data_IF_426747496294
#
_entry.id   IF_426747496294
#
_cell.length_a   1.000
_cell.length_b   1.000
_cell.length_c   1.000
_cell.angle_alpha   90.00
_cell.angle_beta   90.00
_cell.angle_gamma   90.00
#
_symmetry.space_group_name_H-M   'P 1'
#
loop_
_entity.id
_entity.type
_entity.pdbx_description
1 polymer ?
#
# COMPACT_ATOMS: atom_id res chain seq x y z
N UNK A 1 6.99 1.84 50.76
CA UNK A 1 6.36 1.24 49.86
C UNK A 1 7.14 0.87 48.33
N UNK A 2 7.75 -0.18 47.99
CA UNK A 2 8.38 -0.41 47.17
C UNK A 2 7.28 -0.83 46.03
N UNK A 3 6.77 0.05 45.53
CA UNK A 3 6.19 -0.77 43.97
C UNK A 3 6.97 -1.51 43.25
N UNK A 4 6.73 -3.00 43.11
CA UNK A 4 7.95 -4.36 42.21
C UNK A 4 7.67 -3.45 41.31
N UNK A 5 9.16 -3.35 40.76
CA UNK A 5 9.19 -2.55 39.20
C UNK A 5 9.10 -3.91 37.86
N UNK A 6 8.80 -5.32 38.65
CA UNK A 6 7.94 -6.35 37.48
C UNK A 6 6.58 -6.01 37.34
N UNK A 7 5.93 -5.78 38.57
CA UNK A 7 4.64 -5.94 38.57
C UNK A 7 4.12 -4.10 37.51
N UNK A 8 5.40 -3.39 37.59
CA UNK A 8 5.22 -1.62 36.96
C UNK A 8 5.09 -2.34 35.51
N UNK A 9 5.91 -2.84 34.87
CA UNK A 9 6.78 -3.34 33.49
C UNK A 9 5.79 -4.35 32.79
N UNK A 10 5.04 -5.52 33.91
CA UNK A 10 4.21 -6.24 33.53
C UNK A 10 2.77 -5.39 33.22
N UNK A 11 2.05 -4.72 33.95
CA UNK A 11 0.72 -3.72 33.37
C UNK A 11 1.46 -3.16 32.55
N UNK A 12 2.32 -2.50 32.06
CA UNK A 12 2.79 -1.19 31.59
C UNK A 12 2.51 -2.11 29.85
N UNK A 13 3.19 -3.42 29.63
CA UNK A 13 3.19 -4.40 28.41
C UNK A 13 1.54 -4.41 28.11
N UNK A 14 0.93 -5.26 29.14
CA UNK A 14 -0.33 -5.33 28.63
C UNK A 14 -1.12 -4.26 28.20
N UNK A 15 -1.22 -3.12 28.93
CA UNK A 15 -1.86 -2.06 28.49
C UNK A 15 -1.85 -1.14 27.01
N UNK A 16 -0.46 -1.40 26.67
CA UNK A 16 -0.21 -0.89 25.09
C UNK A 16 -1.24 -1.83 24.15
N UNK A 17 -2.06 -1.02 23.14
CA UNK A 17 -3.04 -1.77 22.14
C UNK A 17 -2.19 -0.68 20.78
N UNK A 18 -1.66 0.45 20.83
CA UNK A 18 -1.29 1.43 19.79
C UNK A 18 0.03 1.04 19.79
N UNK A 19 0.97 1.23 18.60
CA UNK A 19 2.06 1.42 18.84
C UNK A 19 2.52 2.35 17.45
N UNK A 20 3.43 2.87 17.31
CA UNK A 20 4.21 3.83 16.53
C UNK A 20 5.35 4.03 16.27
N UNK A 21 6.36 2.80 15.89
CA UNK A 21 7.80 3.30 15.35
C UNK A 21 8.28 3.54 14.22
N UNK A 22 9.16 4.69 14.06
CA UNK A 22 9.52 5.50 13.45
C UNK A 22 11.22 4.74 13.35
N UNK A 23 11.56 4.76 12.39
CA UNK A 23 13.38 4.48 12.47
C UNK A 23 13.57 5.45 11.28
N UNK A 24 14.69 6.13 11.63
CA UNK A 24 15.81 6.84 10.78
C UNK A 24 16.93 5.86 11.15
N UNK A 25 17.65 4.95 10.33
CA UNK A 25 18.71 4.68 10.77
C UNK A 25 19.94 5.39 10.52
N UNK A 26 20.94 5.57 10.85
CA UNK A 26 22.25 5.51 10.64
C UNK A 26 23.03 4.30 10.26
N UNK A 27 23.58 4.27 9.69
CA UNK A 27 23.93 3.32 8.95
C UNK A 27 24.72 2.57 9.61
N UNK A 28 24.62 2.23 10.80
CA UNK A 28 26.02 0.96 11.42
C UNK A 28 24.79 0.49 12.69
N UNK A 29 23.53 0.80 12.87
CA UNK A 29 22.29 0.15 13.85
C UNK A 29 21.64 -1.11 13.46
N UNK A 30 21.68 -1.49 12.43
CA UNK A 30 21.27 -2.89 11.60
C UNK A 30 20.41 -3.60 12.91
N UNK A 31 21.86 -4.47 13.89
CA UNK A 31 21.89 -4.80 14.80
C UNK A 31 20.47 -4.51 16.35
N UNK A 32 20.91 -3.35 16.11
CA UNK A 32 19.87 -2.71 17.25
C UNK A 32 18.43 -2.64 17.03
N UNK A 33 18.21 -2.23 15.42
CA UNK A 33 17.03 -2.55 15.08
C UNK A 33 16.12 -3.93 14.63
N UNK A 34 16.81 -4.94 14.24
CA UNK A 34 16.58 -6.85 14.83
C UNK A 34 16.12 -6.59 15.95
N UNK A 35 16.94 -6.72 17.17
CA UNK A 35 16.30 -6.65 18.37
C UNK A 35 15.41 -5.30 18.79
N UNK A 36 15.13 -4.41 18.56
CA UNK A 36 13.59 -3.59 18.75
C UNK A 36 12.32 -4.46 18.35
N UNK A 37 12.76 -4.38 16.76
CA UNK A 37 11.44 -5.17 15.98
C UNK A 37 11.12 -6.45 16.76
N UNK A 38 12.08 -7.15 17.14
CA UNK A 38 11.82 -8.93 17.53
C UNK A 38 10.47 -8.64 19.01
N UNK A 39 11.64 -7.29 19.92
CA UNK A 39 10.90 -7.28 21.10
C UNK A 39 9.65 -6.84 21.27
N UNK A 40 9.40 -5.67 20.21
CA UNK A 40 8.13 -4.75 19.95
C UNK A 40 6.96 -6.16 20.05
N UNK A 41 7.35 -6.76 19.31
CA UNK A 41 6.38 -7.95 18.61
C UNK A 41 5.73 -9.28 19.84
N UNK A 42 7.12 -9.35 20.76
CA UNK A 42 6.96 -10.63 21.65
C UNK A 42 6.46 -9.88 23.02
N UNK A 43 6.93 -8.60 23.22
CA UNK A 43 6.45 -7.67 24.29
C UNK A 43 4.97 -7.48 24.77
N UNK A 44 4.50 -7.00 23.60
CA UNK A 44 2.83 -6.27 23.83
C UNK A 44 2.48 -6.86 22.98
N UNK A 45 1.57 -8.05 24.31
CA UNK A 45 0.62 -9.10 23.95
C UNK A 45 -0.75 -8.53 23.76
N UNK A 46 -1.16 -7.39 24.05
CA UNK A 46 -2.30 -6.38 23.24
C UNK A 46 -2.33 -5.79 21.85
N UNK A 47 -1.28 -5.82 21.80
CA UNK A 47 -0.99 -5.19 20.67
C UNK A 47 -1.99 -5.27 19.15
N UNK A 48 -3.05 -4.03 19.32
CA UNK A 48 -4.31 -4.43 17.98
C UNK A 48 -3.49 -3.50 17.12
N UNK A 49 -3.07 -2.58 16.99
CA UNK A 49 -2.30 -1.56 15.89
C UNK A 49 -1.22 -1.23 16.08
N UNK A 50 -0.27 -1.85 14.92
CA UNK A 50 0.99 -1.47 14.97
C UNK A 50 1.18 -0.46 13.04
N UNK A 51 2.10 0.41 13.60
CA UNK A 51 2.48 1.62 12.56
C UNK A 51 3.77 1.32 12.77
N UNK A 52 4.79 1.07 11.70
CA UNK A 52 6.09 1.08 11.25
C UNK A 52 6.94 2.03 9.93
N UNK A 53 7.19 3.17 10.21
CA UNK A 53 7.93 3.86 8.96
C UNK A 53 9.59 3.09 9.21
N UNK A 54 10.10 2.97 8.11
CA UNK A 54 11.34 2.78 7.86
C UNK A 54 11.57 4.04 7.01
N UNK A 55 12.26 5.28 7.82
CA UNK A 55 12.34 6.67 7.10
C UNK A 55 13.62 6.40 5.47
N UNK A 56 14.29 5.51 5.65
CA UNK A 56 15.60 4.89 4.85
C UNK A 56 15.16 3.88 3.76
N UNK A 57 13.83 3.25 3.70
CA UNK A 57 13.11 2.39 2.97
C UNK A 57 14.73 1.39 3.13
N UNK A 58 15.35 0.78 4.17
CA UNK A 58 16.66 -0.18 3.83
C UNK A 58 15.88 -1.27 4.16
N UNK A 59 14.40 -1.98 3.98
CA UNK A 59 13.89 -2.93 4.02
C UNK A 59 13.75 -3.56 5.78
N UNK A 60 14.29 -2.43 6.46
CA UNK A 60 14.52 -2.78 7.69
C UNK A 60 12.62 -3.24 8.57
N UNK A 61 11.68 -3.11 7.78
CA UNK A 61 10.96 -3.92 8.21
C UNK A 61 10.80 -5.48 7.97
N UNK A 62 11.42 -6.04 7.49
CA UNK A 62 11.67 -7.15 7.15
C UNK A 62 12.47 -7.72 7.71
N UNK A 63 13.20 -7.42 9.53
CA UNK A 63 13.90 -7.68 10.49
C UNK A 63 12.27 -8.03 11.33
N UNK A 64 11.03 -7.30 11.51
CA UNK A 64 10.00 -7.97 12.27
C UNK A 64 9.58 -8.70 11.65
N UNK A 65 9.90 -9.78 10.90
CA UNK A 65 9.42 -10.80 9.96
C UNK A 65 10.44 -12.20 10.05
N UNK A 66 11.39 -11.62 10.28
CA UNK A 66 12.52 -12.62 10.57
C UNK A 66 12.88 -13.61 11.83
N UNK A 67 11.51 -12.92 12.69
CA UNK A 67 11.13 -14.07 13.73
C UNK A 67 10.57 -15.16 13.68
N UNK A 68 11.00 -16.07 13.77
CA UNK A 68 10.60 -17.36 13.78
C UNK A 68 9.29 -18.16 14.45
N UNK A 69 8.72 -18.33 13.62
CA UNK A 69 7.26 -18.73 14.09
C UNK A 69 7.54 -19.91 15.27
N UNK A 70 7.57 -20.40 15.94
CA UNK A 70 6.12 -19.80 17.14
C UNK A 70 5.79 -17.97 17.76
N UNK A 71 7.01 -18.13 18.07
CA UNK A 71 7.49 -16.82 18.90
C UNK A 71 6.72 -15.37 18.91
N UNK A 72 5.85 -15.21 17.93
CA UNK A 72 5.16 -14.46 17.24
C UNK A 72 3.80 -14.50 17.92
N UNK A 73 3.22 -14.67 19.10
CA UNK A 73 2.17 -14.63 19.87
C UNK A 73 0.89 -13.56 19.60
N UNK A 74 1.40 -12.56 18.79
CA UNK A 74 0.01 -11.25 18.77
C UNK A 74 -0.34 -11.59 17.69
N UNK A 75 -1.76 -12.78 18.44
CA UNK A 75 -2.81 -13.19 17.16
C UNK A 75 -3.62 -12.16 17.67
N UNK A 76 -3.49 -11.26 18.54
CA UNK A 76 -4.37 -9.48 18.58
C UNK A 76 -4.10 -8.37 17.83
N UNK A 77 -2.98 -8.85 16.68
CA UNK A 77 -2.73 -7.75 15.87
C UNK A 77 -4.21 -7.54 14.92
N UNK A 78 -4.77 -6.34 14.86
CA UNK A 78 -5.90 -6.19 13.60
C UNK A 78 -5.35 -4.89 12.57
N UNK A 79 -4.41 -3.90 13.45
CA UNK A 79 -4.07 -3.01 12.02
C UNK A 79 -2.94 -2.73 12.06
N UNK A 80 -2.20 -2.81 10.61
CA UNK A 80 -1.24 -2.97 10.12
C UNK A 80 -1.12 -1.79 9.26
N UNK A 81 0.06 -1.06 9.42
CA UNK A 81 0.47 0.40 8.95
C UNK A 81 2.08 0.14 8.66
N UNK A 82 2.58 0.01 7.43
CA UNK A 82 4.29 -0.05 7.00
C UNK A 82 4.41 1.00 5.66
N UNK A 83 5.65 1.31 5.69
CA UNK A 83 6.45 1.44 4.68
C UNK A 83 7.63 0.92 4.50
N UNK A 84 7.51 0.47 3.25
CA UNK A 84 8.66 -0.90 2.74
C UNK A 84 9.00 -0.24 1.77
N UNK A 85 10.29 -1.00 1.54
CA UNK A 85 11.27 -0.97 0.05
C UNK A 85 10.53 -1.90 -0.93
N UNK A 86 10.71 -3.09 -0.72
CA UNK A 86 10.25 -3.85 -1.28
C UNK A 86 8.97 -4.82 -1.65
N UNK A 87 8.28 -5.38 -2.99
CA UNK A 87 7.12 -5.90 -2.51
C UNK A 87 7.23 -7.38 -2.00
N UNK A 88 8.25 -7.45 -2.18
CA UNK A 88 8.74 -9.08 -1.32
C UNK A 88 7.99 -9.26 0.45
N UNK A 89 8.67 -7.78 1.20
CA UNK A 89 7.97 -7.79 2.03
C UNK A 89 6.54 -7.74 2.32
N UNK A 90 5.63 -7.36 1.29
CA UNK A 90 4.68 -6.75 1.03
C UNK A 90 4.00 -8.47 1.19
N UNK A 91 4.73 -9.24 0.83
CA UNK A 91 4.12 -10.66 0.53
C UNK A 91 5.06 -11.75 1.11
N UNK A 92 5.46 -11.43 2.15
CA UNK A 92 5.61 -11.86 3.20
C UNK A 92 4.72 -11.95 4.65
N UNK A 93 4.23 -10.64 4.76
CA UNK A 93 3.25 -10.01 5.72
C UNK A 93 2.32 -10.82 5.26
N UNK A 94 1.84 -11.28 4.18
CA UNK A 94 0.54 -11.68 3.78
C UNK A 94 0.36 -13.25 3.63
N UNK A 95 1.81 -14.01 3.62
CA UNK A 95 1.76 -15.77 4.21
C UNK A 95 0.89 -16.25 5.64
N UNK A 96 0.00 -15.11 5.86
CA UNK A 96 -0.51 -15.87 7.10
C UNK A 96 -0.29 -15.45 8.30
N UNK A 97 1.00 -15.27 8.96
CA UNK A 97 1.75 -14.55 9.87
C UNK A 97 0.14 -13.54 10.97
N UNK A 98 -0.21 -12.85 10.03
CA UNK A 98 -1.37 -12.45 10.70
C UNK A 98 -2.98 -12.49 10.62
N UNK A 99 -3.16 -13.91 11.21
CA UNK A 99 -4.45 -14.50 10.75
C UNK A 99 -5.72 -13.38 11.24
N UNK A 100 -5.76 -12.45 12.39
CA UNK A 100 -6.36 -11.51 12.39
C UNK A 100 -6.56 -10.06 11.63
N UNK A 101 -5.66 -10.40 11.42
CA UNK A 101 -5.73 -8.83 9.84
C UNK A 101 -6.91 -8.53 10.02
N UNK A 102 -7.48 -7.35 10.33
CA UNK A 102 -8.81 -6.82 9.65
C UNK A 102 -7.97 -5.40 8.71
N UNK A 103 -6.89 -4.87 8.81
CA UNK A 103 -6.85 -3.61 8.04
C UNK A 103 -5.08 -3.51 7.63
N UNK A 104 -5.01 -3.49 6.67
CA UNK A 104 -3.43 -3.23 6.16
C UNK A 104 -3.06 -1.90 4.91
N UNK A 105 -2.34 -1.49 5.75
CA UNK A 105 -1.69 -0.15 5.10
C UNK A 105 -0.18 -0.14 4.36
N UNK A 106 0.06 0.03 3.27
CA UNK A 106 1.12 -0.51 2.60
C UNK A 106 1.68 0.83 1.83
N UNK A 107 3.07 1.60 2.15
CA UNK A 107 3.30 2.22 1.46
C UNK A 107 4.70 1.46 1.09
N UNK A 108 4.78 1.45 -0.68
CA UNK A 108 5.82 1.46 -1.22
C UNK A 108 6.58 2.25 -1.57
N UNK A 109 8.14 2.41 -1.42
CA UNK A 109 8.83 2.86 -2.33
C UNK A 109 9.17 3.20 -3.74
N UNK A 110 9.59 1.62 -4.11
CA UNK A 110 9.66 1.20 -5.28
C UNK A 110 8.73 0.06 -5.43
N UNK A 111 8.19 -0.50 -6.48
CA UNK A 111 7.79 -1.70 -6.83
C UNK A 111 8.52 -2.44 -8.10
N UNK A 112 9.36 -3.62 -7.27
CA UNK A 112 10.23 -4.51 -8.17
C UNK A 112 9.78 -5.53 -8.43
N UNK A 113 9.84 -6.62 -9.26
CA UNK A 113 9.76 -7.72 -9.05
C UNK A 113 10.34 -8.84 -8.36
N UNK A 114 9.61 -9.91 -7.51
CA UNK A 114 10.60 -10.24 -6.30
C UNK A 114 11.82 -11.07 -7.25
N UNK A 115 12.96 -11.00 -6.00
CA UNK A 115 13.80 -11.80 -6.78
C UNK A 115 13.99 -13.47 -6.63
N UNK A 116 13.08 -13.47 -6.04
CA UNK A 116 12.68 -15.31 -5.85
C UNK A 116 11.12 -15.63 -6.11
N UNK A 117 10.99 -16.80 -6.72
CA UNK A 117 8.88 -17.02 -7.38
C UNK A 117 8.27 -17.54 -5.64
N UNK A 118 7.66 -16.52 -5.26
CA UNK A 118 6.49 -16.35 -4.27
C UNK A 118 5.70 -17.29 -4.73
N UNK A 119 6.24 -18.68 -4.48
CA UNK A 119 5.14 -19.47 -4.65
C UNK A 119 3.45 -19.94 -3.74
N UNK A 120 3.84 -19.78 -3.11
CA UNK A 120 2.70 -19.66 -1.83
C UNK A 120 1.35 -18.17 -2.05
N UNK A 121 0.46 -18.67 -3.12
CA UNK A 121 -0.55 -17.75 -2.98
C UNK A 121 -1.41 -18.02 -2.14
N UNK A 122 -1.36 -17.95 -0.97
CA UNK A 122 -2.62 -17.85 0.36
C UNK A 122 -3.30 -16.91 0.36
N UNK A 123 -4.23 -17.25 -0.07
CA UNK A 123 -5.85 -16.51 0.54
C UNK A 123 -5.50 -15.96 1.54
N UNK A 124 -6.35 -14.77 1.78
CA UNK A 124 -6.19 -13.77 3.27
C UNK A 124 -7.40 -13.25 3.63
N UNK A 125 -8.47 -14.36 4.19
CA UNK A 125 -10.03 -14.74 4.22
C UNK A 125 -10.27 -13.34 5.18
N UNK A 126 -9.44 -13.04 6.10
CA UNK A 126 -10.32 -12.38 7.19
C UNK A 126 -9.70 -10.37 6.91
N UNK A 127 -9.25 -10.13 5.90
CA UNK A 127 -8.88 -9.15 5.38
C UNK A 127 -10.01 -8.32 4.56
N UNK A 128 -10.83 -7.11 5.66
CA UNK A 128 -11.36 -6.58 5.20
C UNK A 128 -11.03 -5.05 4.20
N UNK A 129 -9.87 -4.38 4.57
CA UNK A 129 -9.44 -3.01 4.48
C UNK A 129 -8.16 -3.00 4.04
N UNK A 130 -7.13 -3.02 2.72
CA UNK A 130 -6.42 -2.62 2.36
C UNK A 130 -5.89 -1.74 1.59
N UNK A 131 -5.00 -0.88 1.90
CA UNK A 131 -4.19 0.29 0.80
C UNK A 131 -3.29 0.36 0.97
N UNK A 132 -2.54 0.51 -0.48
CA UNK A 132 -1.86 0.30 -1.09
C UNK A 132 -1.01 1.84 -1.88
N UNK A 133 -0.16 2.12 -1.53
CA UNK A 133 0.67 3.31 -2.17
C UNK A 133 1.52 2.73 -2.77
N UNK A 134 2.52 3.04 -3.96
CA UNK A 134 3.34 2.81 -4.79
C UNK A 134 3.91 3.56 -5.71
N UNK A 135 5.20 3.71 -6.11
CA UNK A 135 5.99 4.15 -7.50
C UNK A 135 6.37 3.01 -8.05
N UNK A 136 5.52 3.03 -9.44
CA UNK A 136 5.96 1.74 -10.54
C UNK A 136 5.72 2.07 -12.10
N UNK A 137 5.88 0.97 -12.82
CA UNK A 137 5.08 1.39 -14.01
C UNK A 137 4.39 0.40 -14.13
N UNK A 138 3.18 0.49 -15.54
CA UNK A 138 1.83 -0.03 -15.58
C UNK A 138 2.04 -1.37 -15.90
N UNK A 139 2.99 -1.86 -16.59
CA UNK A 139 3.44 -3.46 -16.61
C UNK A 139 3.50 -3.78 -15.22
N UNK A 140 3.84 -3.74 -13.97
CA UNK A 140 3.78 -3.96 -12.92
C UNK A 140 2.59 -4.09 -12.34
N UNK A 141 2.17 -3.03 -12.41
CA UNK A 141 0.41 -3.16 -12.12
C UNK A 141 -0.20 -4.27 -12.74
N UNK A 142 -0.58 -4.32 -13.69
CA UNK A 142 -1.30 -6.31 -14.17
C UNK A 142 -0.28 -7.49 -13.73
N UNK A 143 1.24 -7.26 -13.31
CA UNK A 143 2.09 -8.53 -13.15
C UNK A 143 2.20 -8.89 -11.53
N UNK A 144 1.86 -7.65 -10.76
CA UNK A 144 2.38 -7.68 -9.31
C UNK A 144 0.73 -7.44 -8.32
N UNK A 145 0.48 -6.33 -9.34
CA UNK A 145 -0.53 -5.75 -7.97
C UNK A 145 -1.99 -6.20 -8.26
N UNK A 146 -2.02 -6.70 -9.28
CA UNK A 146 -3.82 -7.18 -9.60
C UNK A 146 -3.53 -8.80 -9.08
N UNK A 147 -3.02 -9.57 -9.10
CA UNK A 147 -2.82 -10.78 -8.49
C UNK A 147 -2.67 -10.64 -7.16
N UNK A 148 -2.01 -10.07 -6.47
CA UNK A 148 -2.66 -9.76 -5.25
C UNK A 148 -3.38 -9.11 -4.46
N UNK A 149 -3.99 -8.33 -5.48
CA UNK A 149 -5.71 -7.66 -4.93
C UNK A 149 -6.53 -8.83 -5.45
N UNK A 150 -6.43 -10.03 -6.15
CA UNK A 150 -7.29 -10.89 -6.26
C UNK A 150 -7.12 -12.13 -4.85
N UNK A 151 -5.95 -12.27 -4.37
CA UNK A 151 -5.93 -12.89 -3.14
C UNK A 151 -6.64 -12.66 -1.67
N UNK A 152 -6.80 -11.27 -2.33
CA UNK A 152 -8.09 -10.58 -1.23
C UNK A 152 -9.32 -10.10 -1.51
N UNK A 153 -10.09 -11.33 -2.22
CA UNK A 153 -11.44 -10.95 -2.87
C UNK A 153 -12.65 -11.11 -1.79
N UNK A 154 -12.10 -10.86 -0.95
CA UNK A 154 -13.12 -10.38 0.56
C UNK A 154 -12.96 -9.08 0.58
N UNK A 155 -12.29 -8.32 0.36
CA UNK A 155 -12.38 -7.31 0.61
C UNK A 155 -13.14 -5.74 0.40
N UNK A 156 -13.84 -5.90 1.84
CA UNK A 156 -14.68 -4.66 1.86
C UNK A 156 -14.32 -3.33 1.62
N UNK A 157 -13.14 -2.95 1.94
CA UNK A 157 -12.60 -1.60 1.12
C UNK A 157 -11.23 -1.44 0.45
N UNK A 158 -10.84 -1.04 -0.35
CA UNK A 158 -9.85 -0.85 -1.56
C UNK A 158 -9.31 0.36 -1.41
N UNK A 159 -8.26 0.83 -1.21
CA UNK A 159 -7.26 2.44 -1.20
C UNK A 159 -6.61 1.86 -2.41
N UNK A 160 -6.10 2.66 -3.35
CA UNK A 160 -4.70 2.39 -4.33
C UNK A 160 -4.40 3.73 -4.76
N UNK A 161 -3.12 4.17 -4.75
CA UNK A 161 -2.65 5.27 -4.92
C UNK A 161 -1.36 5.26 -5.68
N UNK A 162 -1.23 5.32 -7.30
CA UNK A 162 0.03 5.35 -7.47
C UNK A 162 0.28 6.39 -8.44
N UNK A 163 1.76 5.96 -8.72
CA UNK A 163 2.48 6.88 -9.81
C UNK A 163 3.26 6.10 -10.34
N UNK A 164 2.81 6.30 -12.05
CA UNK A 164 3.12 5.24 -12.77
C UNK A 164 3.55 6.15 -14.19
N UNK A 165 4.47 5.47 -14.36
CA UNK A 165 5.39 5.12 -15.93
C UNK A 165 4.39 4.31 -17.16
N UNK A 166 3.52 4.99 -17.94
CA UNK A 166 2.66 4.32 -19.15
C UNK A 166 3.69 3.59 -20.06
N UNK A 167 3.68 2.37 -19.84
CA UNK A 167 4.61 1.74 -21.22
C UNK A 167 3.41 1.22 -22.26
N UNK A 168 2.61 0.81 -21.91
CA UNK A 168 1.84 0.13 -22.99
C UNK A 168 0.31 0.52 -22.68
N UNK A 169 -0.35 0.44 -21.71
CA UNK A 169 -1.83 1.17 -21.08
C UNK A 169 -2.36 1.67 -19.99
N UNK A 170 -3.48 2.65 -20.19
CA UNK A 170 -3.83 3.41 -19.08
C UNK A 170 -4.30 3.02 -18.43
N UNK A 171 -4.17 3.12 -16.91
CA UNK A 171 -5.53 2.62 -15.76
C UNK A 171 -6.31 3.58 -15.74
N UNK A 172 -7.22 3.36 -16.83
CA UNK A 172 -8.36 4.09 -17.00
C UNK A 172 -9.86 3.41 -16.05
N UNK A 173 -10.93 4.31 -16.51
CA UNK A 173 -11.97 3.21 -16.04
C UNK A 173 -12.56 2.30 -16.69
N UNK A 174 -11.75 1.95 -17.54
CA UNK A 174 -12.83 0.48 -18.21
C UNK A 174 -11.33 -0.42 -17.14
N UNK A 175 -10.05 -0.14 -17.46
CA UNK A 175 -9.28 -0.90 -16.92
C UNK A 175 -9.57 -1.49 -15.28
N UNK A 176 -9.91 -0.46 -14.06
CA UNK A 176 -10.35 -0.52 -12.96
C UNK A 176 -11.79 -1.35 -13.17
N UNK A 177 -12.81 -0.94 -13.88
CA UNK A 177 -13.86 -1.74 -13.95
C UNK A 177 -14.00 -3.36 -14.70
N UNK A 178 -12.93 -3.14 -15.11
CA UNK A 178 -12.62 -4.54 -15.60
C UNK A 178 -12.03 -6.15 -14.86
N UNK A 179 -10.80 -5.10 -14.44
CA UNK A 179 -9.40 -6.11 -13.31
C UNK A 179 -9.50 -5.94 -12.13
N UNK A 180 -11.02 -4.85 -11.25
CA UNK A 180 -11.01 -4.82 -9.77
C UNK A 180 -12.14 -4.90 -9.45
N UNK A 181 -13.57 -3.56 -9.78
CA UNK A 181 -14.76 -3.80 -9.61
C UNK A 181 -15.55 -4.69 -9.99
N UNK A 182 -14.82 -5.66 -11.02
CA UNK A 182 -15.70 -6.79 -11.59
C UNK A 182 -15.18 -8.10 -10.46
N UNK A 183 -13.96 -8.12 -9.84
CA UNK A 183 -13.54 -9.57 -9.13
C UNK A 183 -13.98 -9.05 -7.63
N UNK A 184 -14.47 -7.35 -7.68
CA UNK A 184 -14.38 -7.89 -5.82
C UNK A 184 -15.69 -7.85 -5.51
N UNK A 185 -16.78 -8.50 -5.79
CA UNK A 185 -18.61 -8.66 -5.25
C UNK A 185 -18.47 -7.72 -3.70
N UNK A 186 -17.28 -8.34 -2.91
CA UNK A 186 -17.81 -7.70 -1.63
C UNK A 186 -17.65 -6.10 -1.04
N UNK A 187 -16.95 -5.78 -2.52
CA UNK A 187 -16.43 -4.21 -2.13
C UNK A 187 -17.37 -2.77 -2.39
N UNK A 188 -17.63 -2.86 -1.41
CA UNK A 188 -18.24 -1.08 -0.44
C UNK A 188 -18.03 -0.50 -1.01
N UNK A 189 -15.91 0.11 -0.52
CA UNK A 189 -15.79 1.50 -1.24
C UNK A 189 -14.36 0.92 -1.83
N UNK A 190 -14.24 1.65 -2.84
CA UNK A 190 -13.06 1.57 -3.47
C UNK A 190 -12.52 2.66 -3.66
N UNK A 191 -11.77 3.92 -3.26
CA UNK A 191 -10.83 4.86 -3.82
C UNK A 191 -9.66 4.79 -4.17
N UNK A 192 -8.63 5.52 -5.11
CA UNK A 192 -7.89 5.70 -5.65
C UNK A 192 -7.21 6.73 -5.86
N UNK A 193 -6.17 7.07 -6.45
CA UNK A 193 -5.47 8.03 -6.72
C UNK A 193 -4.03 7.98 -7.63
N UNK A 194 -4.43 7.65 -9.11
CA UNK A 194 -3.57 7.15 -9.62
C UNK A 194 -2.98 8.42 -10.61
N UNK A 195 -1.55 8.47 -10.86
CA UNK A 195 -0.98 9.53 -11.73
C UNK A 195 -0.17 9.03 -12.80
N UNK A 196 -0.24 8.95 -13.53
CA UNK A 196 -0.12 8.49 -14.80
C UNK A 196 1.52 9.24 -15.61
N UNK A 197 2.61 9.39 -15.74
CA UNK A 197 3.20 10.06 -16.59
C UNK A 197 3.41 8.95 -17.86
N UNK A 198 3.74 9.67 -19.31
CA UNK A 198 3.68 9.42 -20.66
C UNK A 198 4.62 10.23 -21.76
N UNK A 199 5.29 9.43 -21.79
CA UNK A 199 6.49 10.02 -22.78
C UNK A 199 5.88 10.24 -24.45
N UNK A 200 5.49 11.46 -24.46
CA UNK A 200 4.69 11.77 -25.79
C UNK A 200 5.74 11.87 -26.79
N UNK A 201 5.25 10.36 -27.74
CA UNK A 201 6.23 10.02 -29.22
C UNK A 201 4.96 10.40 -30.50
N UNK A 202 5.65 11.05 -31.18
CA UNK A 202 4.75 11.85 -32.74
C UNK A 202 3.54 10.69 -33.08
N UNK A 203 3.36 9.68 -32.74
CA UNK A 203 2.83 8.94 -33.18
C UNK A 203 0.97 8.30 -32.27
N UNK A 204 1.18 8.94 -30.81
CA UNK A 204 0.26 8.45 -30.17
C UNK A 204 -0.69 9.18 -29.95
N UNK A 205 -1.93 8.94 -30.57
CA UNK A 205 -3.49 9.47 -29.83
C UNK A 205 -3.20 10.03 -28.38
N UNK A 206 -3.00 11.23 -28.08
CA UNK A 206 -3.04 11.32 -26.56
C UNK A 206 -5.13 11.70 -26.81
N UNK A 207 -5.10 10.72 -25.42
CA UNK A 207 -6.55 11.15 -25.00
C UNK A 207 -6.42 12.50 -24.35
N UNK A 208 -7.55 12.82 -24.65
CA UNK A 208 -8.38 14.21 -23.87
C UNK A 208 -8.81 13.81 -22.37
N UNK A 209 -8.77 15.14 -21.61
CA UNK A 209 -9.62 14.90 -20.11
C UNK A 209 -10.83 14.25 -20.27
N UNK A 210 -11.91 14.55 -21.48
CA UNK A 210 -13.13 13.63 -21.56
C UNK A 210 -13.05 12.89 -21.97
N UNK A 211 -12.01 12.00 -22.65
CA UNK A 211 -11.98 10.99 -23.53
C UNK A 211 -11.68 10.03 -22.13
N UNK A 212 -10.87 10.36 -21.08
CA UNK A 212 -10.48 9.76 -19.82
C UNK A 212 -11.85 9.77 -18.71
N UNK A 213 -12.22 10.62 -18.72
CA UNK A 213 -13.26 11.04 -17.82
C UNK A 213 -14.59 10.10 -18.12
N UNK A 214 -14.69 9.86 -19.32
CA UNK A 214 -16.17 8.73 -20.49
C UNK A 214 -15.78 7.79 -19.74
N UNK A 215 -14.33 6.78 -19.28
CA UNK A 215 -14.43 6.00 -19.04
C UNK A 215 -14.92 5.48 -17.59
N UNK A 216 -15.44 6.40 -17.24
CA UNK A 216 -15.86 6.62 -15.62
C UNK A 216 -17.46 6.31 -15.37
N UNK A 217 -18.29 6.96 -16.73
CA UNK A 217 -19.80 7.40 -16.27
C UNK A 217 -20.49 6.31 -15.90
N UNK A 218 -20.12 5.02 -15.94
CA UNK A 218 -20.60 3.63 -15.51
C UNK A 218 -20.37 3.34 -13.42
N UNK A 219 -19.64 4.27 -13.49
CA UNK A 219 -19.06 4.20 -11.62
C UNK A 219 -20.25 4.74 -10.73
N UNK A 220 -20.86 4.06 -10.14
CA UNK A 220 -22.23 4.78 -9.44
C UNK A 220 -21.66 5.41 -8.19
N UNK A 221 -20.22 4.62 -7.64
CA UNK A 221 -20.05 4.81 -6.26
C UNK A 221 -18.96 6.06 -5.63
N UNK A 222 -18.30 6.65 -6.55
CA UNK A 222 -17.62 8.00 -6.59
C UNK A 222 -17.40 9.69 -7.67
N UNK A 223 -17.52 10.27 -6.80
CA UNK A 223 -17.09 11.86 -8.06
C UNK A 223 -15.60 11.46 -7.82
N UNK A 224 -15.53 11.03 -9.14
CA UNK A 224 -14.44 10.71 -9.87
C UNK A 224 -13.93 11.89 -10.92
N UNK A 225 -12.61 12.60 -10.47
CA UNK A 225 -11.74 13.83 -11.54
C UNK A 225 -10.73 13.19 -12.18
N UNK A 226 -10.54 13.61 -13.59
CA UNK A 226 -9.01 13.31 -14.24
C UNK A 226 -8.87 14.50 -14.75
N UNK A 227 -7.55 14.60 -14.92
CA UNK A 227 -6.73 15.85 -15.25
C UNK A 227 -5.70 15.43 -15.94
N UNK A 228 -5.34 16.15 -17.42
CA UNK A 228 -4.52 15.79 -18.43
C UNK A 228 -3.30 16.89 -19.10
N UNK A 229 -2.38 17.25 -19.11
CA UNK A 229 -1.57 18.19 -19.57
C UNK A 229 -0.86 17.47 -20.32
N UNK A 230 -0.22 18.46 -20.90
CA UNK A 230 0.72 17.89 -21.90
C UNK A 230 1.60 19.10 -22.02
N UNK A 231 2.97 18.63 -21.86
CA UNK A 231 4.30 19.49 -21.89
C UNK A 231 5.02 19.08 -23.28
N UNK A 232 4.47 19.62 -24.49
CA UNK A 232 5.10 19.37 -25.83
C UNK A 232 6.63 19.42 -25.89
N UNK A 233 6.97 20.37 -25.09
CA UNK A 233 8.28 20.80 -25.26
C UNK A 233 9.45 20.00 -24.63
N UNK A 234 8.98 19.03 -23.64
CA UNK A 234 9.59 17.88 -22.84
C UNK A 234 8.95 16.70 -23.45
N UNK A 235 7.66 16.68 -24.22
CA UNK A 235 7.32 15.42 -24.84
C UNK A 235 6.68 14.79 -23.61
N UNK A 236 6.54 15.19 -22.88
CA UNK A 236 5.51 14.44 -21.51
C UNK A 236 4.53 15.07 -21.33
N UNK A 237 3.39 14.18 -20.73
CA UNK A 237 1.64 14.23 -20.43
C UNK A 237 1.82 13.57 -19.12
N UNK A 238 0.94 14.08 -18.59
CA UNK A 238 0.40 13.99 -17.01
C UNK A 238 -0.94 13.40 -17.18
N UNK A 239 -1.36 12.21 -16.81
CA UNK A 239 -2.83 12.04 -16.53
C UNK A 239 -2.66 11.92 -15.02
N UNK A 240 -3.45 12.70 -14.27
CA UNK A 240 -4.00 12.32 -12.89
C UNK A 240 -5.79 12.17 -12.92
N UNK A 241 -6.21 11.09 -12.44
CA UNK A 241 -7.50 10.37 -11.85
C UNK A 241 -7.50 9.83 -10.58
N UNK A 242 -8.05 10.27 -9.76
CA UNK A 242 -8.32 10.31 -8.40
C UNK A 242 -10.33 10.28 -7.87
N UNK A 243 -10.43 9.22 -6.76
CA UNK A 243 -11.89 9.27 -6.70
C UNK A 243 -12.27 9.98 -5.46
N UNK A 244 -13.43 10.71 -5.03
CA UNK A 244 -13.85 11.43 -3.43
C UNK A 244 -14.47 10.46 -2.40
N UNK A 245 -13.73 10.22 -1.69
CA UNK A 245 -12.67 11.13 -0.88
C UNK A 245 -11.22 10.32 -1.94
N UNK A 246 -9.90 11.17 -1.57
CA UNK A 246 -9.33 11.08 -2.01
C UNK A 246 -7.81 10.71 -1.55
N UNK A 247 -7.24 9.46 -1.36
CA UNK A 247 -5.85 9.38 -0.18
C UNK A 247 -4.93 10.17 -1.12
N UNK A 248 -4.93 11.52 -0.95
CA UNK A 248 -3.47 11.72 -1.31
C UNK A 248 -2.11 11.62 -0.54
N UNK A 249 -1.86 10.63 -1.34
CA UNK A 249 -0.30 10.53 -0.55
C UNK A 249 1.21 11.12 -1.12
N UNK A 250 0.75 11.32 -2.61
CA UNK A 250 2.38 11.95 -3.07
C UNK A 250 1.94 13.24 -3.19
N UNK A 251 2.52 14.37 -3.16
CA UNK A 251 2.28 15.73 -3.81
C UNK A 251 3.32 16.08 -5.11
N UNK A 252 3.83 15.22 -5.31
CA UNK A 252 4.83 15.24 -6.92
C UNK A 252 3.65 15.62 -8.27
N UNK A 253 4.12 16.14 -9.39
CA UNK A 253 3.03 16.26 -10.64
C UNK A 253 2.16 16.77 -10.16
N UNK A 254 1.63 17.52 -8.95
CA UNK A 254 0.11 18.54 -9.34
C UNK A 254 0.45 19.21 -10.76
N UNK A 255 -0.56 19.09 -11.52
CA UNK A 255 -0.99 19.99 -12.63
C UNK A 255 -1.63 21.57 -12.46
N UNK A 256 -1.01 22.05 -13.01
CA UNK A 256 -2.10 23.55 -13.14
C UNK A 256 -3.61 22.79 -13.06
N UNK A 257 -4.35 22.12 -14.36
CA UNK A 257 -5.59 21.33 -14.62
C UNK A 257 -6.49 20.61 -12.93
N UNK A 258 -5.16 20.84 -11.97
CA UNK A 258 -5.72 20.09 -10.57
C UNK A 258 -6.57 20.74 -9.93
N UNK A 259 -8.00 20.30 -10.09
CA UNK A 259 -9.66 20.93 -9.09
C UNK A 259 -9.01 20.49 -8.20
N UNK A 260 -8.48 21.09 -7.39
CA UNK A 260 -8.33 21.24 -5.62
C UNK A 260 -9.35 23.06 -5.99
N UNK A 261 -10.47 22.35 -4.74
CA UNK A 261 -11.68 23.30 -4.69
C UNK A 261 -11.12 24.68 -4.23
#
# INVERSE_FOLDING_TARGET
MCLDERLSTSIFKNQITTLIISIDPDKDELYTMKNICNHTLTVFINLTHLTFYDAAYENNVRLLFDVPFPTFSSSSLLVLNIKVQTFDVCLYILDGRFEQLHRLDIELANLFPPLEEIENQRKIPNLKYFVLSCMSRTSYYDELILPLIYRMSNLEELGLSFTTTVDETFIDGNNLKQHILNHMSQLKRFTFDIRSVMCINNEMNLPSKEDIQQTFTDLQYTKIVSCVDYFLDHQQGLCHIYSYPFLMRCFEYITNNFASG
#
